data_IF_745838726820
#
_entry.id   IF_745838726820
#
_cell.length_a   1.000
_cell.length_b   1.000
_cell.length_c   1.000
_cell.angle_alpha   90.00
_cell.angle_beta   90.00
_cell.angle_gamma   90.00
#
_symmetry.space_group_name_H-M   'P 1'
#
loop_
_entity.id
_entity.type
_entity.pdbx_description
1 polymer ?
#
# COMPACT_ATOMS: atom_id res chain seq x y z
N UNK A 1 -4.35 -21.00 16.37
CA UNK A 1 -4.04 -19.36 16.42
C UNK A 1 -4.98 -18.90 14.77
N UNK A 2 -5.66 -18.09 14.49
CA UNK A 2 -6.00 -17.25 14.18
C UNK A 2 -5.27 -16.76 12.81
N UNK A 3 -5.35 -17.52 11.23
CA UNK A 3 -4.87 -16.94 10.36
C UNK A 3 -4.23 -15.71 9.80
N UNK A 4 -4.89 -14.78 10.37
CA UNK A 4 -4.68 -12.89 10.23
C UNK A 4 -4.07 -12.54 11.47
N UNK A 5 -3.68 -13.65 12.24
CA UNK A 5 -3.22 -12.67 13.70
C UNK A 5 -1.75 -12.00 13.71
N UNK A 6 -1.83 -10.96 14.31
CA UNK A 6 -0.61 -10.09 13.76
C UNK A 6 0.10 -10.43 15.12
N UNK A 7 1.61 -10.04 15.48
CA UNK A 7 2.87 -10.19 16.38
C UNK A 7 2.06 -9.19 17.57
N UNK A 8 2.35 -9.19 18.68
CA UNK A 8 1.99 -8.59 19.67
C UNK A 8 2.84 -6.96 19.41
N UNK A 9 4.30 -7.12 18.50
CA UNK A 9 5.20 -5.95 18.26
C UNK A 9 4.16 -5.16 17.29
N UNK A 10 3.55 -5.23 16.17
CA UNK A 10 2.47 -4.86 15.60
C UNK A 10 1.75 -3.83 16.16
N UNK A 11 0.91 -4.34 16.77
CA UNK A 11 0.36 -3.84 17.92
C UNK A 11 0.62 -3.07 19.10
N UNK A 12 1.64 -3.16 19.22
CA UNK A 12 2.48 -2.27 20.62
C UNK A 12 2.89 -0.81 19.49
N UNK A 13 3.59 -0.92 18.29
CA UNK A 13 3.60 0.34 17.54
C UNK A 13 2.78 0.44 16.87
N UNK A 14 1.72 0.08 16.28
CA UNK A 14 0.45 0.92 16.19
C UNK A 14 -0.41 1.49 17.22
N UNK A 15 -0.08 1.01 18.57
CA UNK A 15 -0.57 1.88 19.77
C UNK A 15 0.30 2.53 20.16
N UNK A 16 1.58 3.10 19.75
CA UNK A 16 2.58 3.24 19.82
C UNK A 16 3.17 3.50 21.28
N UNK A 17 3.29 2.16 21.69
CA UNK A 17 3.74 1.98 23.42
C UNK A 17 5.17 1.90 22.96
N UNK A 18 5.62 1.05 22.05
CA UNK A 18 6.95 1.18 21.65
C UNK A 18 7.36 2.23 20.80
N UNK A 19 8.57 2.54 20.91
CA UNK A 19 9.09 3.37 19.45
C UNK A 19 10.63 3.03 18.77
N UNK A 20 10.43 2.62 17.55
CA UNK A 20 11.64 2.28 17.33
C UNK A 20 13.14 3.18 16.81
N UNK A 21 14.00 2.39 17.31
CA UNK A 21 15.73 3.59 17.43
C UNK A 21 15.46 4.02 16.39
N UNK A 22 16.16 5.44 16.46
CA UNK A 22 16.29 6.01 15.20
C UNK A 22 17.63 5.63 14.41
N UNK A 23 18.29 5.85 12.89
CA UNK A 23 18.99 5.72 12.30
C UNK A 23 19.95 4.99 12.04
N UNK A 24 20.77 4.21 12.37
CA UNK A 24 21.73 2.85 11.66
C UNK A 24 21.03 1.57 12.23
N UNK A 25 19.96 1.91 13.48
CA UNK A 25 20.15 0.92 14.34
C UNK A 25 18.66 0.49 14.25
N UNK A 26 17.58 1.22 13.22
CA UNK A 26 16.34 1.25 13.34
C UNK A 26 16.51 -0.16 12.34
N UNK A 27 15.51 -1.73 12.79
CA UNK A 27 15.77 -2.76 12.06
C UNK A 27 15.15 -2.13 10.75
N UNK A 28 15.31 -3.16 9.63
CA UNK A 28 14.38 -3.24 8.31
C UNK A 28 13.25 -3.46 8.20
N UNK A 29 12.60 -4.36 9.31
CA UNK A 29 11.02 -5.29 8.68
C UNK A 29 11.05 -5.73 10.11
N UNK A 30 9.64 -5.57 10.25
CA UNK A 30 9.39 -6.54 11.63
C UNK A 30 8.57 -7.97 11.23
N UNK A 31 8.56 -9.01 11.67
CA UNK A 31 7.54 -10.41 11.59
C UNK A 31 6.06 -9.38 11.64
N UNK A 32 4.86 -9.69 10.63
CA UNK A 32 3.64 -9.14 10.67
C UNK A 32 2.70 -9.96 11.19
N UNK A 33 2.75 -10.90 10.69
CA UNK A 33 2.00 -12.20 11.27
C UNK A 33 2.50 -12.93 12.21
N UNK A 34 1.72 -13.69 13.26
CA UNK A 34 2.32 -14.71 13.54
C UNK A 34 2.18 -16.21 12.94
N UNK A 35 1.50 -16.40 12.03
CA UNK A 35 1.33 -17.33 10.97
C UNK A 35 2.29 -17.37 9.89
N UNK A 36 3.32 -18.15 9.89
CA UNK A 36 4.64 -18.33 8.82
C UNK A 36 4.15 -18.50 7.52
N UNK A 37 3.00 -18.94 7.10
CA UNK A 37 2.77 -19.23 5.48
C UNK A 37 2.20 -17.97 5.19
N UNK A 38 1.78 -16.77 5.78
CA UNK A 38 1.16 -15.43 5.49
C UNK A 38 2.05 -14.89 5.65
N UNK A 39 3.20 -14.52 6.46
CA UNK A 39 4.14 -13.95 6.74
C UNK A 39 5.10 -14.06 5.36
N UNK A 40 5.37 -15.26 5.15
CA UNK A 40 6.22 -15.73 3.84
C UNK A 40 5.51 -14.75 2.37
N UNK A 41 4.20 -15.75 2.35
CA UNK A 41 3.37 -15.38 1.02
C UNK A 41 2.72 -13.88 0.51
N UNK A 42 2.49 -13.21 1.83
CA UNK A 42 1.22 -12.25 2.01
C UNK A 42 1.81 -10.90 2.59
N UNK A 43 2.57 -10.97 3.69
CA UNK A 43 3.20 -9.63 4.14
C UNK A 43 4.19 -8.77 3.89
N UNK A 44 4.66 -9.65 2.44
CA UNK A 44 5.42 -8.46 1.31
C UNK A 44 5.15 -8.53 0.32
N UNK A 45 4.98 -7.51 -0.60
CA UNK A 45 4.42 -6.82 -1.72
C UNK A 45 5.62 -7.29 -3.13
N UNK A 46 5.55 -8.36 -3.41
CA UNK A 46 6.91 -8.72 -4.60
C UNK A 46 6.51 -7.23 -6.03
N UNK A 47 7.92 -6.47 -6.28
CA UNK A 47 7.95 -5.62 -7.34
C UNK A 47 7.11 -5.53 -8.50
N UNK A 48 6.72 -7.07 -9.18
CA UNK A 48 5.55 -7.43 -10.36
C UNK A 48 4.32 -7.05 -9.70
N UNK A 49 3.67 -7.05 -8.54
CA UNK A 49 2.64 -6.81 -7.80
C UNK A 49 1.70 -5.68 -8.83
N UNK A 50 2.11 -4.56 -9.04
CA UNK A 50 1.79 -3.62 -9.88
C UNK A 50 1.26 -3.93 -11.47
N UNK A 51 2.26 -4.52 -11.93
CA UNK A 51 2.58 -5.35 -13.26
C UNK A 51 1.05 -5.95 -13.18
N UNK A 52 1.14 -7.26 -12.43
CA UNK A 52 0.00 -7.98 -12.19
C UNK A 52 -1.63 -7.63 -12.35
N UNK A 53 -1.25 -6.55 -11.40
CA UNK A 53 -3.08 -6.80 -10.82
C UNK A 53 -3.58 -5.08 -12.52
N UNK A 54 -2.84 -4.53 -12.69
CA UNK A 54 -3.07 -2.91 -13.68
C UNK A 54 -2.64 -2.76 -14.99
N UNK A 55 -1.29 -3.92 -15.57
CA UNK A 55 -1.11 -4.28 -16.64
C UNK A 55 -1.62 -4.94 -17.82
N UNK A 56 -2.68 -5.27 -17.57
CA UNK A 56 -3.55 -5.75 -18.15
C UNK A 56 -4.58 -5.05 -18.77
N UNK A 57 -4.57 -4.36 -17.60
CA UNK A 57 -6.02 -3.30 -17.71
C UNK A 57 -5.03 -2.14 -18.53
N UNK A 58 -3.90 -1.43 -18.71
CA UNK A 58 -3.52 -0.50 -18.99
C UNK A 58 -2.92 -1.00 -20.56
N UNK A 59 -2.72 -2.24 -20.84
CA UNK A 59 -2.49 -3.01 -22.25
C UNK A 59 -3.94 -3.11 -22.77
N UNK A 60 -5.11 -3.23 -22.05
CA UNK A 60 -6.25 -2.95 -22.73
C UNK A 60 -6.59 -1.99 -23.84
N UNK A 61 -6.61 -0.98 -22.75
CA UNK A 61 -7.01 0.45 -22.72
C UNK A 61 -6.32 1.01 -23.75
N UNK A 62 -4.87 0.81 -24.16
CA UNK A 62 -3.74 1.24 -24.95
C UNK A 62 -4.07 0.77 -26.33
N UNK A 63 -4.45 -0.18 -26.54
CA UNK A 63 -5.52 -1.53 -27.86
C UNK A 63 -6.45 -0.79 -28.10
N UNK A 64 -7.29 -0.38 -26.97
CA UNK A 64 -8.60 0.42 -27.69
C UNK A 64 -8.17 1.47 -28.03
N UNK A 65 -7.22 2.39 -27.31
CA UNK A 65 -7.10 3.75 -27.97
C UNK A 65 -6.70 3.92 -29.27
N UNK A 66 -6.31 2.77 -30.04
CA UNK A 66 -5.50 2.33 -31.33
C UNK A 66 -6.77 2.07 -31.96
N UNK A 67 -7.25 0.98 -31.47
CA UNK A 67 -8.26 0.05 -32.69
C UNK A 67 -9.61 0.39 -32.50
N UNK A 68 -10.37 1.08 -31.55
CA UNK A 68 -11.50 0.98 -30.65
C UNK A 68 -11.92 3.16 -30.96
N UNK A 69 -11.22 3.61 -30.73
CA UNK A 69 -11.64 5.17 -31.00
C UNK A 69 -10.83 5.88 -32.12
N UNK A 70 -11.40 7.43 -32.05
CA UNK A 70 -10.52 8.08 -32.51
C UNK A 70 -9.17 8.61 -32.04
N UNK A 71 -8.19 9.11 -32.67
CA UNK A 71 -7.11 9.32 -31.74
C UNK A 71 -6.67 10.43 -30.56
N UNK A 72 -7.73 11.48 -31.08
CA UNK A 72 -7.90 12.31 -29.84
C UNK A 72 -9.04 11.80 -28.58
N UNK A 73 -9.85 10.83 -28.84
CA UNK A 73 -10.56 10.54 -27.28
C UNK A 73 -9.66 9.73 -26.73
N UNK A 74 -8.86 8.46 -27.31
CA UNK A 74 -7.48 7.48 -26.66
C UNK A 74 -6.86 8.90 -25.79
N UNK A 75 -6.05 9.59 -26.43
CA UNK A 75 -5.55 11.04 -26.31
C UNK A 75 -6.10 11.77 -24.34
N UNK A 76 -7.69 12.14 -24.82
CA UNK A 76 -8.57 12.70 -23.73
C UNK A 76 -8.48 11.60 -22.72
N UNK A 77 -8.66 10.69 -22.57
CA UNK A 77 -9.24 9.28 -21.90
C UNK A 77 -7.62 8.82 -21.72
N UNK A 78 -6.50 9.21 -22.09
CA UNK A 78 -5.51 8.73 -21.35
C UNK A 78 -4.91 10.13 -20.47
N UNK A 79 -5.06 11.41 -20.76
CA UNK A 79 -5.03 12.39 -20.06
C UNK A 79 -5.53 12.67 -18.80
N UNK A 80 -6.96 12.54 -19.00
CA UNK A 80 -8.25 12.14 -17.90
C UNK A 80 -7.65 11.02 -16.33
N UNK A 81 -7.20 9.91 -17.50
CA UNK A 81 -6.43 8.92 -16.72
C UNK A 81 -5.62 9.31 -15.54
N UNK A 82 -4.48 10.05 -16.09
CA UNK A 82 -3.65 10.54 -15.29
C UNK A 82 -3.95 11.55 -14.06
N UNK A 83 -4.90 12.32 -14.68
CA UNK A 83 -5.42 13.15 -13.82
C UNK A 83 -6.32 12.56 -12.92
N UNK A 84 -7.09 12.12 -12.98
CA UNK A 84 -7.98 11.15 -12.16
C UNK A 84 -6.97 10.43 -11.12
N UNK A 85 -5.87 9.37 -11.46
CA UNK A 85 -5.35 8.91 -10.35
C UNK A 85 -4.25 9.74 -9.77
N UNK A 86 -3.37 11.11 -10.48
CA UNK A 86 -2.71 11.69 -9.42
C UNK A 86 -4.19 12.17 -8.40
N UNK A 87 -5.20 12.68 -8.87
CA UNK A 87 -6.17 13.09 -7.57
C UNK A 87 -6.54 12.13 -6.73
N UNK A 88 -6.74 11.21 -7.28
CA UNK A 88 -6.66 10.11 -6.26
C UNK A 88 -5.81 9.81 -5.43
N UNK A 89 -4.30 9.64 -5.80
CA UNK A 89 -3.45 9.38 -5.14
C UNK A 89 -2.82 10.53 -4.23
N UNK A 90 -3.39 11.83 -4.56
CA UNK A 90 -2.90 12.91 -3.85
C UNK A 90 -4.35 12.66 -2.68
N UNK A 91 -5.27 12.90 -2.64
CA UNK A 91 -6.65 12.33 -1.62
C UNK A 91 -6.36 11.16 -0.86
N UNK A 92 -6.28 10.11 -1.39
CA UNK A 92 -5.70 8.78 -0.58
C UNK A 92 -4.77 9.03 0.65
N UNK A 93 -3.52 9.79 -0.33
CA UNK A 93 -2.58 9.55 0.56
C UNK A 93 -2.79 10.80 1.83
N UNK A 94 -3.64 12.22 1.65
CA UNK A 94 -2.82 12.94 2.61
C UNK A 94 -4.45 13.05 3.42
N UNK A 95 -6.02 12.36 3.10
CA UNK A 95 -6.82 12.36 3.94
C UNK A 95 -7.17 10.68 4.47
N UNK A 96 -6.69 9.63 3.81
CA UNK A 96 -6.84 8.13 3.92
C UNK A 96 -5.46 7.50 4.85
N UNK A 97 -4.72 8.05 3.99
CA UNK A 97 -2.86 6.97 4.92
C UNK A 97 -2.29 8.35 6.19
N UNK A 98 -2.45 9.32 5.88
CA UNK A 98 -2.21 10.12 7.10
C UNK A 98 -3.66 10.93 8.18
N UNK A 99 -5.03 9.66 8.22
CA UNK A 99 -5.61 9.76 9.12
C UNK A 99 -5.77 9.67 10.92
N UNK A 100 -5.67 10.15 11.40
CA UNK A 100 -5.51 9.68 12.71
C UNK A 100 -6.51 9.23 13.55
N UNK A 101 -6.71 7.56 13.34
CA UNK A 101 -7.52 7.15 14.40
C UNK A 101 -7.75 7.04 15.66
N UNK A 102 -8.72 7.54 16.26
CA UNK A 102 -8.91 7.37 17.49
C UNK A 102 -9.27 5.99 18.77
N UNK A 103 -9.50 4.92 17.79
CA UNK A 103 -10.48 3.49 18.32
C UNK A 103 -8.46 2.93 18.13
N UNK A 104 -8.68 1.90 18.98
CA UNK A 104 -7.86 0.75 18.87
C UNK A 104 -7.48 -0.04 16.89
N UNK A 105 -8.75 -0.73 17.05
CA UNK A 105 -8.42 -0.72 16.00
C UNK A 105 -8.37 -0.02 14.60
N UNK A 106 -8.85 0.88 14.92
CA UNK A 106 -8.44 2.38 13.62
C UNK A 106 -7.29 2.68 13.65
N UNK A 107 -6.53 2.06 14.78
CA UNK A 107 -4.89 2.64 14.83
C UNK A 107 -4.38 1.42 14.29
N UNK A 108 -4.56 0.04 14.51
CA UNK A 108 -3.95 -0.77 14.23
C UNK A 108 -4.00 -0.49 12.31
N UNK A 109 -5.50 -0.90 11.88
CA UNK A 109 -5.54 -0.57 10.25
C UNK A 109 -4.99 0.25 9.49
N UNK A 110 -4.80 1.62 10.22
CA UNK A 110 -4.38 2.67 9.94
C UNK A 110 -2.41 2.21 9.33
N UNK A 111 -1.80 1.71 11.20
CA UNK A 111 -0.57 0.87 10.85
C UNK A 111 -0.16 0.18 9.81
N UNK A 112 -1.26 -0.73 9.45
CA UNK A 112 -1.13 -2.36 8.58
C UNK A 112 -1.13 -1.27 7.00
N UNK A 113 -1.73 0.18 6.73
CA UNK A 113 -2.33 0.24 5.45
C UNK A 113 -0.96 1.27 5.18
N UNK A 114 -0.20 1.99 6.18
CA UNK A 114 0.61 3.26 5.67
C UNK A 114 1.72 3.04 7.19
N UNK A 115 1.32 3.24 8.44
CA UNK A 115 2.03 3.81 9.11
C UNK A 115 3.30 2.65 9.57
N UNK A 116 3.55 1.80 8.80
CA UNK A 116 4.26 0.80 8.77
C UNK A 116 5.39 1.04 7.69
N UNK A 117 4.87 1.58 6.57
CA UNK A 117 6.03 2.45 5.75
C UNK A 117 6.61 3.40 6.56
N UNK A 118 6.08 4.07 7.22
CA UNK A 118 6.93 4.91 7.60
C UNK A 118 8.02 4.79 8.80
N UNK A 119 7.15 3.80 9.24
CA UNK A 119 8.52 3.36 10.31
C UNK A 119 9.47 2.35 9.67
N UNK A 120 9.41 2.17 8.59
CA UNK A 120 9.78 0.84 8.21
C UNK A 120 10.07 1.26 6.24
N UNK A 121 10.49 2.13 5.86
CA UNK A 121 10.65 2.66 4.71
C UNK A 121 11.57 2.19 3.65
N UNK A 122 12.52 1.30 4.11
CA UNK A 122 13.39 0.34 3.12
C UNK A 122 13.15 -1.01 3.43
N UNK A 123 11.75 -1.55 3.48
CA UNK A 123 11.37 -2.61 3.93
C UNK A 123 11.12 -3.21 2.21
N UNK A 124 11.95 -3.76 1.94
CA UNK A 124 11.95 -4.58 0.50
C UNK A 124 10.87 -4.72 -0.27
#
# INVERSE_FOLDING_TARGET
>A
MSLFEFTDEVHELADGRIKLPKGKNRPLRIQVYKNEFLEKYFAQAHPITPGIWFGWIVAYGLYQAVTGVTWWVGLLAFAGGVMITTLIEYFLHRFGFHFVPKSKSGRLNHFILHGYHHDFPNDP
#
